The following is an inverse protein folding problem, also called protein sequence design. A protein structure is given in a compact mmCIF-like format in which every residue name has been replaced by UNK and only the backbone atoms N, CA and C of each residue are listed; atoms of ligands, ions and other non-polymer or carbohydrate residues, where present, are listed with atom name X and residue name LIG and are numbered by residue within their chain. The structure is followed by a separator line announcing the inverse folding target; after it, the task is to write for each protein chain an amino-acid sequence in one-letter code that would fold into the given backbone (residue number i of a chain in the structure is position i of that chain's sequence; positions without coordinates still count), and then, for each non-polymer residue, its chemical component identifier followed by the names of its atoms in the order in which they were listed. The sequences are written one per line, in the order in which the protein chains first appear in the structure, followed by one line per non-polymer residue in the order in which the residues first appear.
data_IF_383950539886
#
_entry.id   IF_383950539886
#
_cell.length_a   1.000
_cell.length_b   1.000
_cell.length_c   1.000
_cell.angle_alpha   90.00
_cell.angle_beta   90.00
_cell.angle_gamma   90.00
#
_symmetry.space_group_name_H-M   'P 1'
#
loop_
_entity.id
_entity.type
_entity.pdbx_description
1 polymer ?
#
# COMPACT_ATOMS: atom_id res chain seq x y z
N UNK A 1 29.66 12.18 -1.74
CA UNK A 1 28.71 13.21 -0.86
C UNK A 1 27.45 13.65 -1.75
N UNK A 2 27.40 12.85 -2.98
CA UNK A 2 25.99 13.19 -3.68
C UNK A 2 24.99 11.92 -3.34
N UNK A 3 25.54 10.87 -2.79
CA UNK A 3 24.57 9.70 -1.86
C UNK A 3 23.97 10.23 -0.82
N UNK A 4 24.94 10.96 -0.09
CA UNK A 4 24.36 11.15 1.37
C UNK A 4 23.64 12.16 1.61
N UNK A 5 23.36 12.85 0.30
CA UNK A 5 22.36 14.08 0.05
C UNK A 5 21.11 13.17 0.25
N UNK A 6 20.67 12.46 -0.40
CA UNK A 6 19.14 11.62 -1.18
C UNK A 6 18.78 10.87 -0.06
N UNK A 7 19.49 9.92 0.62
CA UNK A 7 19.24 9.58 2.12
C UNK A 7 19.20 10.30 2.89
N UNK A 8 19.69 11.64 3.19
CA UNK A 8 19.21 13.05 4.17
C UNK A 8 18.14 13.50 3.15
N UNK A 9 17.66 13.59 2.04
CA UNK A 9 16.58 13.81 1.75
C UNK A 9 15.22 13.02 2.15
N UNK A 10 15.46 11.54 2.17
CA UNK A 10 14.64 10.49 2.38
C UNK A 10 13.92 10.60 3.71
N UNK A 11 15.62 10.72 4.54
CA UNK A 11 15.26 11.01 5.76
C UNK A 11 15.14 12.35 6.38
N UNK A 12 15.01 13.76 5.63
CA UNK A 12 14.22 14.93 5.65
C UNK A 12 13.28 14.36 5.11
N UNK A 13 12.24 13.69 4.53
CA UNK A 13 10.75 13.58 3.98
C UNK A 13 10.42 12.66 5.51
N UNK A 14 11.54 12.05 6.52
CA UNK A 14 10.60 11.91 7.85
C UNK A 14 11.01 12.55 8.77
N UNK A 15 11.50 13.49 8.94
CA UNK A 15 11.68 14.22 10.06
C UNK A 15 11.87 15.75 9.62
N UNK A 16 11.20 16.59 8.46
CA UNK A 16 11.35 17.96 8.82
C UNK A 16 9.84 17.89 7.84
N UNK A 17 8.88 18.49 7.92
CA UNK A 17 7.86 19.16 7.26
C UNK A 17 6.42 18.32 6.70
N UNK A 18 5.23 18.13 6.76
CA UNK A 18 4.60 17.90 5.73
C UNK A 18 4.98 18.17 4.56
N UNK A 19 5.42 17.57 3.58
CA UNK A 19 5.22 18.42 2.45
C UNK A 19 3.94 18.78 2.24
N UNK A 20 3.64 20.02 2.05
CA UNK A 20 2.81 20.42 1.50
C UNK A 20 2.42 20.13 0.28
N UNK A 21 1.67 18.78 -0.33
CA UNK A 21 1.24 18.63 -1.68
C UNK A 21 0.22 19.41 -1.47
N UNK A 22 -0.54 19.88 -3.19
CA UNK A 22 -1.17 20.50 -3.28
C UNK A 22 -2.56 20.23 -2.81
N UNK A 23 -3.79 21.31 -2.09
CA UNK A 23 -5.24 21.10 -1.69
C UNK A 23 -5.79 19.87 -2.93
N UNK A 24 -5.57 18.83 -3.02
CA UNK A 24 -6.20 17.72 -3.82
C UNK A 24 -7.47 17.44 -2.64
N UNK A 25 -8.73 17.93 -2.86
CA UNK A 25 -10.52 18.03 -2.12
C UNK A 25 -9.92 16.73 -0.75
N UNK A 26 -9.70 17.34 0.51
CA UNK A 26 -9.45 16.46 1.51
C UNK A 26 -11.30 15.87 1.35
N UNK A 27 -11.49 15.27 0.84
CA UNK A 27 -13.01 14.76 1.30
C UNK A 27 -12.74 13.37 2.11
N UNK A 28 -13.47 13.56 3.72
CA UNK A 28 -13.41 12.83 4.34
C UNK A 28 -14.81 10.98 3.31
N UNK A 29 -14.22 10.56 3.94
CA UNK A 29 -14.79 9.41 2.79
C UNK A 29 -15.76 8.27 3.46
N UNK A 30 -15.78 8.82 4.80
CA UNK A 30 -17.57 8.86 5.40
C UNK A 30 -18.66 9.47 4.89
N UNK A 31 -17.95 11.09 4.76
CA UNK A 31 -18.75 11.99 4.39
C UNK A 31 -19.16 12.05 2.65
N UNK A 32 -18.18 11.28 1.91
CA UNK A 32 -18.06 10.49 0.56
C UNK A 32 -19.25 9.65 0.27
N UNK A 33 -19.21 8.56 0.82
CA UNK A 33 -20.03 7.76 1.24
C UNK A 33 -21.56 8.06 1.54
N UNK A 34 -21.82 8.89 2.69
CA UNK A 34 -23.00 9.10 2.84
C UNK A 34 -23.77 10.10 1.93
N UNK A 35 -22.76 10.66 1.23
CA UNK A 35 -23.43 11.84 0.52
C UNK A 35 -24.17 11.16 -1.04
N UNK A 36 -22.65 9.68 -0.70
CA UNK A 36 -23.61 8.62 -2.24
C UNK A 36 -24.92 8.74 -1.79
N UNK A 37 -25.04 8.27 -0.60
CA UNK A 37 -26.49 7.26 -0.29
C UNK A 37 -27.79 8.27 -0.28
N UNK A 38 -27.04 9.64 0.52
CA UNK A 38 -28.49 10.63 0.43
C UNK A 38 -28.72 11.61 -0.85
N UNK A 39 -28.04 10.67 -2.37
CA UNK A 39 -28.14 11.52 -3.62
C UNK A 39 -28.79 10.05 -3.91
N UNK A 40 -28.54 8.69 -3.66
CA UNK A 40 -29.67 7.62 -3.91
C UNK A 40 -30.75 7.91 -4.63
N UNK A 41 -31.69 7.62 -6.05
CA UNK A 41 -32.87 7.63 -6.14
C UNK A 41 -34.19 7.09 -5.77
N UNK A 42 -33.64 6.62 -4.39
CA UNK A 42 -34.56 6.10 -3.55
C UNK A 42 -35.31 6.49 -2.51
N UNK A 43 -36.66 6.35 -2.35
CA UNK A 43 -38.10 6.91 -0.99
C UNK A 43 -37.46 6.68 0.22
N UNK A 44 -36.89 5.78 0.44
CA UNK A 44 -36.74 4.82 1.43
C UNK A 44 -35.08 4.44 1.06
N UNK A 45 -33.75 4.35 2.10
CA UNK A 45 -33.02 3.15 1.35
C UNK A 45 -33.13 2.45 2.71
N UNK A 46 -33.15 1.29 2.56
CA UNK A 46 -32.99 0.15 2.98
C UNK A 46 -32.04 -0.15 4.34
N UNK A 47 -32.23 -0.32 5.20
CA UNK A 47 -31.18 -1.04 6.30
C UNK A 47 -29.74 -1.60 5.30
N UNK A 48 -28.84 -1.41 6.30
CA UNK A 48 -27.74 -2.14 5.67
C UNK A 48 -27.81 -3.68 5.08
N UNK A 49 -26.97 -3.64 4.13
CA UNK A 49 -27.60 -4.74 3.37
C UNK A 49 -27.17 -4.62 1.28
N UNK A 50 -28.32 -5.16 1.10
CA UNK A 50 -28.14 -5.06 -0.51
C UNK A 50 -29.89 -5.09 -0.98
N UNK A 51 -30.10 -3.81 -2.02
CA UNK A 51 -31.19 -3.53 -2.31
C UNK A 51 -31.47 -3.33 -4.01
N UNK A 52 -32.19 -3.83 -4.93
CA UNK A 52 -32.15 -3.11 -6.13
C UNK A 52 -33.07 -2.03 -6.64
N UNK A 53 -32.13 -1.34 -7.45
CA UNK A 53 -32.54 0.26 -7.63
C UNK A 53 -33.28 0.79 -9.19
N UNK A 54 -34.33 0.39 -9.10
CA UNK A 54 -35.05 0.47 -10.66
C UNK A 54 -34.46 1.96 -11.38
N UNK A 55 -34.55 3.10 -10.87
CA UNK A 55 -33.88 4.04 -11.12
C UNK A 55 -32.14 4.23 -11.91
N UNK A 56 -31.54 3.09 -11.56
CA UNK A 56 -29.92 2.89 -11.88
C UNK A 56 -30.17 1.37 -12.61
N UNK A 57 -31.33 1.54 -13.25
CA UNK A 57 -31.09 0.39 -14.46
C UNK A 57 -31.57 -1.16 -13.49
N UNK A 58 -32.57 -1.04 -12.27
CA UNK A 58 -32.35 -2.13 -11.83
C UNK A 58 -30.95 -2.80 -11.33
N UNK A 59 -29.94 -2.09 -10.82
CA UNK A 59 -28.48 -2.28 -10.65
C UNK A 59 -28.94 -3.17 -9.21
N UNK A 60 -28.23 -4.10 -8.37
CA UNK A 60 -28.37 -3.92 -7.37
C UNK A 60 -26.99 -3.65 -6.41
N UNK A 61 -27.44 -2.51 -5.23
CA UNK A 61 -26.81 -1.50 -4.65
C UNK A 61 -26.23 -2.00 -3.21
N UNK A 62 -25.36 -2.43 -3.09
CA UNK A 62 -25.08 -2.52 -1.51
C UNK A 62 -24.08 -1.83 -0.94
N UNK A 63 -24.66 -1.47 0.81
CA UNK A 63 -24.01 -0.53 1.32
C UNK A 63 -23.38 -1.73 2.92
N UNK A 64 -22.37 -1.46 4.14
CA UNK A 64 -22.45 -1.85 4.81
C UNK A 64 -22.23 -1.03 6.20
N UNK A 65 -22.59 -1.34 7.12
CA UNK A 65 -22.38 -0.22 8.52
C UNK A 65 -21.52 -0.82 9.70
N UNK A 66 -20.15 0.12 9.89
CA UNK A 66 -20.23 -0.46 11.02
C UNK A 66 -20.47 -0.54 12.49
N UNK A 67 -19.87 -1.19 13.22
CA UNK A 67 -20.95 -1.16 15.11
C UNK A 67 -21.20 0.21 15.41
N UNK A 68 -20.85 0.98 14.73
CA UNK A 68 -21.04 2.60 15.12
C UNK A 68 -22.32 3.13 14.63
N UNK A 69 -22.55 2.68 13.09
CA UNK A 69 -23.40 3.61 12.17
C UNK A 69 -23.05 4.18 11.35
N UNK A 70 -21.69 3.87 11.00
CA UNK A 70 -21.06 4.51 9.89
C UNK A 70 -21.08 3.54 8.85
N UNK A 71 -21.29 4.19 7.68
CA UNK A 71 -21.10 3.44 6.24
C UNK A 71 -20.13 3.70 5.98
N UNK A 72 -19.17 1.94 5.85
CA UNK A 72 -18.15 1.56 5.58
C UNK A 72 -17.83 1.11 4.37
N UNK A 73 -18.69 0.85 4.07
CA UNK A 73 -18.74 0.26 2.40
C UNK A 73 -20.09 0.97 1.35
N UNK A 74 -19.55 1.16 0.00
CA UNK A 74 -20.57 1.33 -0.67
C UNK A 74 -20.53 0.66 -2.07
N UNK A 75 -21.57 0.16 -2.79
CA UNK A 75 -21.24 -0.26 -4.03
C UNK A 75 -22.05 -0.69 -5.06
N UNK A 76 -22.04 -1.05 -6.28
CA UNK A 76 -22.88 -1.25 -7.38
C UNK A 76 -22.05 -2.70 -7.26
N UNK A 77 -23.64 -4.30 -7.21
CA UNK A 77 -22.77 -5.13 -7.44
C UNK A 77 -22.60 -5.69 -9.11
N UNK A 78 -21.32 -5.64 -9.62
CA UNK A 78 -21.03 -6.29 -10.45
C UNK A 78 -20.65 -6.76 -10.97
N UNK A 79 -20.08 -8.20 -9.92
CA UNK A 79 -19.67 -9.21 -9.76
C UNK A 79 -19.83 -10.43 -8.95
N UNK A 80 -19.61 -11.38 -9.16
CA UNK A 80 -19.99 -12.71 -8.60
C UNK A 80 -19.44 -12.97 -7.42
N UNK A 81 -20.00 -14.22 -6.56
CA UNK A 81 -19.07 -14.40 -5.43
C UNK A 81 -17.83 -15.10 -5.92
N UNK A 82 -17.66 -15.32 -6.70
CA UNK A 82 -16.26 -16.25 -7.07
C UNK A 82 -15.54 -15.66 -7.58
N UNK A 83 -15.73 -14.29 -8.74
CA UNK A 83 -14.83 -13.51 -8.99
C UNK A 83 -14.92 -12.49 -7.92
N UNK A 84 -15.28 -12.01 -6.74
CA UNK A 84 -14.76 -11.50 -5.45
C UNK A 84 -14.21 -11.92 -4.61
N UNK A 85 -13.93 -13.30 -4.87
CA UNK A 85 -12.90 -14.60 -3.79
C UNK A 85 -11.87 -14.83 -4.77
N UNK A 86 -11.99 -14.53 -6.42
CA UNK A 86 -10.58 -15.06 -6.95
C UNK A 86 -9.41 -13.97 -6.87
N UNK A 87 -10.20 -12.42 -7.18
CA UNK A 87 -9.58 -11.39 -7.44
C UNK A 87 -9.44 -10.85 -5.96
N UNK A 88 -8.21 -9.66 -5.90
CA UNK A 88 -8.06 -8.63 -5.07
C UNK A 88 -9.05 -7.50 -4.60
N UNK A 89 -9.71 -7.83 -3.44
CA UNK A 89 -11.05 -7.49 -2.55
C UNK A 89 -11.12 -6.12 -2.58
N UNK A 90 -9.80 -5.29 -2.56
CA UNK A 90 -9.98 -3.96 -2.62
C UNK A 90 -10.20 -3.03 -4.15
N UNK A 91 -9.41 -4.00 -5.08
CA UNK A 91 -9.70 -3.39 -6.82
C UNK A 91 -11.22 -3.61 -6.71
N UNK A 92 -11.59 -5.01 -6.93
CA UNK A 92 -12.74 -5.16 -6.79
C UNK A 92 -14.04 -4.62 -5.93
N UNK A 93 -13.92 -4.25 -5.25
CA UNK A 93 -14.49 -3.42 -4.63
C UNK A 93 -14.45 -1.70 -4.85
N UNK A 94 -13.33 -1.43 -5.32
CA UNK A 94 -13.13 0.23 -5.74
C UNK A 94 -13.82 0.18 -7.16
N UNK A 95 -13.70 -0.57 -7.98
CA UNK A 95 -14.49 -0.45 -9.79
C UNK A 95 -16.15 -0.72 -8.83
N UNK A 96 -16.61 -1.16 -7.94
CA UNK A 96 -17.82 -1.53 -7.50
C UNK A 96 -18.04 -0.14 -6.83
N UNK A 97 -17.62 0.59 -5.99
CA UNK A 97 -18.03 1.78 -5.64
C UNK A 97 -18.00 2.67 -6.73
N UNK A 98 -16.85 2.59 -7.43
CA UNK A 98 -16.91 3.70 -8.84
C UNK A 98 -18.33 3.83 -10.13
N UNK A 99 -18.68 2.82 -9.95
CA UNK A 99 -19.77 1.84 -11.31
C UNK A 99 -21.03 2.61 -10.03
N UNK A 100 -21.39 2.51 -8.93
CA UNK A 100 -22.30 3.17 -8.10
C UNK A 100 -22.40 4.86 -7.98
N UNK A 101 -21.10 5.13 -8.14
CA UNK A 101 -20.61 6.65 -8.03
C UNK A 101 -21.23 7.43 -9.73
N UNK A 102 -20.55 6.34 -10.73
CA UNK A 102 -21.35 7.11 -12.27
C UNK A 102 -22.59 6.93 -12.33
N UNK A 103 -23.42 5.51 -11.98
CA UNK A 103 -24.92 5.58 -12.01
C UNK A 103 -25.52 7.30 -10.81
N UNK A 104 -24.57 7.16 -10.40
CA UNK A 104 -25.97 8.53 -9.53
C UNK A 104 -25.43 9.70 -10.41
N UNK A 105 -24.42 9.36 -11.14
CA UNK A 105 -24.08 11.16 -12.47
C UNK A 105 -25.33 11.21 -13.58
N UNK A 106 -26.16 11.77 -13.70
CA UNK A 106 -27.03 12.09 -14.86
C UNK A 106 -26.95 12.10 -15.58
N UNK A 107 -25.61 12.62 -16.29
CA UNK A 107 -24.96 12.86 -17.99
C UNK A 107 -24.03 12.18 -18.35
N UNK A 108 -23.45 11.99 -19.59
CA UNK A 108 -22.24 11.06 -19.49
C UNK A 108 -21.17 12.50 -19.34
N UNK A 109 -21.28 13.41 -20.03
CA UNK A 109 -20.14 14.69 -19.44
C UNK A 109 -19.54 14.18 -18.04
N UNK A 110 -20.79 14.78 -17.26
CA UNK A 110 -20.87 14.68 -15.53
C UNK A 110 -19.84 13.28 -15.27
N UNK A 111 -20.22 12.18 -16.09
CA UNK A 111 -19.68 10.81 -15.58
C UNK A 111 -17.93 10.98 -16.00
N UNK A 112 -17.76 11.52 -17.36
CA UNK A 112 -16.39 11.43 -17.65
C UNK A 112 -15.59 12.30 -16.88
N UNK A 113 -15.87 13.66 -16.58
CA UNK A 113 -15.79 14.85 -15.74
C UNK A 113 -15.03 13.40 -14.31
N UNK A 114 -16.32 12.72 -13.45
CA UNK A 114 -15.62 12.14 -12.53
C UNK A 114 -14.27 10.62 -12.94
N UNK A 115 -14.20 10.22 -13.86
CA UNK A 115 -13.68 9.47 -14.37
C UNK A 115 -11.74 10.10 -14.59
N UNK A 116 -12.16 11.29 -15.46
CA UNK A 116 -11.13 12.21 -15.29
C UNK A 116 -10.33 12.73 -14.04
N UNK A 117 -11.37 12.97 -12.93
CA UNK A 117 -10.63 13.39 -11.11
C UNK A 117 -9.94 11.85 -10.82
N UNK A 118 -10.39 11.24 -11.27
CA UNK A 118 -9.68 9.92 -10.45
C UNK A 118 -8.70 9.44 -11.63
N UNK A 119 -8.59 10.05 -12.72
CA UNK A 119 -7.46 9.35 -13.45
C UNK A 119 -7.60 8.21 -14.30
N UNK A 120 -9.39 7.73 -14.21
CA UNK A 120 -9.73 6.18 -14.33
C UNK A 120 -10.12 6.40 -15.59
N UNK A 121 -9.38 5.90 -16.31
CA UNK A 121 -10.04 5.56 -18.12
C UNK A 121 -10.85 4.25 -18.00
N UNK A 122 -12.40 4.36 -18.82
CA UNK A 122 -13.31 2.69 -18.97
C UNK A 122 -13.19 3.21 -20.50
N UNK A 123 -12.53 1.89 -21.42
CA UNK A 123 -12.82 1.87 -22.84
C UNK A 123 -13.45 0.42 -23.10
N UNK A 124 -14.58 0.70 -24.11
CA UNK A 124 -15.22 -0.45 -24.97
C UNK A 124 -15.08 -0.44 -25.86
N UNK A 125 -14.91 -1.69 -26.61
CA UNK A 125 -14.55 -1.90 -27.80
C UNK A 125 -13.48 -1.21 -28.24
N UNK A 126 -12.65 -0.18 -27.59
CA UNK A 126 -11.41 0.46 -28.47
C UNK A 126 -12.35 1.74 -27.78
N UNK A 127 -13.08 2.11 -27.60
CA UNK A 127 -14.06 3.83 -27.52
C UNK A 127 -13.68 3.96 -25.72
N UNK A 128 -13.32 5.39 -25.65
CA UNK A 128 -13.62 6.08 -24.44
C UNK A 128 -15.15 6.48 -24.10
N UNK A 129 -15.68 6.37 -22.91
CA UNK A 129 -16.85 7.04 -22.63
C UNK A 129 -17.29 8.49 -23.12
N UNK A 130 -18.52 8.28 -24.01
CA UNK A 130 -18.59 9.75 -24.48
C UNK A 130 -17.86 9.67 -25.75
N UNK A 131 -18.10 8.48 -26.42
CA UNK A 131 -17.13 8.32 -27.78
C UNK A 131 -17.27 7.35 -28.75
N UNK A 132 -17.25 7.83 -30.36
CA UNK A 132 -17.68 6.08 -30.71
C UNK A 132 -18.91 5.83 -30.83
N UNK A 133 -18.51 4.08 -30.52
CA UNK A 133 -19.94 3.13 -29.85
C UNK A 133 -19.81 3.11 -28.54
N UNK A 134 -18.61 3.82 -27.70
CA UNK A 134 -19.47 3.81 -26.14
C UNK A 134 -19.95 5.36 -26.02
N UNK A 135 -20.91 5.17 -26.67
CA UNK A 135 -21.98 6.80 -26.27
C UNK A 135 -22.45 7.28 -24.38
N UNK A 136 -22.64 5.85 -23.82
CA UNK A 136 -23.32 6.07 -22.88
C UNK A 136 -22.83 5.24 -21.95
N UNK A 137 -22.84 5.11 -20.59
CA UNK A 137 -22.22 4.10 -19.48
C UNK A 137 -23.15 2.91 -19.45
N UNK A 138 -24.53 2.87 -19.82
CA UNK A 138 -25.00 1.83 -19.99
C UNK A 138 -24.79 0.45 -21.00
N UNK A 139 -24.05 0.73 -22.12
CA UNK A 139 -23.39 -0.01 -22.58
C UNK A 139 -22.50 -0.96 -22.47
N UNK A 140 -21.96 -0.42 -21.13
CA UNK A 140 -21.10 -1.18 -20.59
C UNK A 140 -21.32 -2.43 -19.84
N UNK A 141 -22.70 -2.11 -19.16
CA UNK A 141 -23.91 -2.76 -18.12
C UNK A 141 -23.72 -4.58 -19.22
N UNK A 142 -23.94 -4.50 -20.89
CA UNK A 142 -24.29 -5.45 -21.58
C UNK A 142 -22.50 -6.33 -21.24
N UNK A 143 -21.54 -5.97 -21.24
CA UNK A 143 -20.43 -6.38 -20.82
C UNK A 143 -20.65 -7.28 -19.88
N UNK A 144 -21.00 -6.50 -18.41
CA UNK A 144 -20.42 -6.99 -16.82
C UNK A 144 -22.32 -8.12 -16.86
N UNK A 145 -23.00 -7.54 -17.34
CA UNK A 145 -23.89 -9.12 -17.26
C UNK A 145 -23.66 -10.35 -18.34
N UNK A 146 -22.72 -10.19 -19.40
CA UNK A 146 -22.62 -11.36 -20.22
C UNK A 146 -21.31 -11.71 -19.55
N UNK A 147 -20.57 -11.71 -18.75
CA UNK A 147 -18.98 -11.51 -18.54
C UNK A 147 -18.79 -13.29 -18.49
N UNK A 148 -17.91 -13.11 -19.72
CA UNK A 148 -17.13 -14.74 -20.27
C UNK A 148 -15.53 -14.94 -19.24
N UNK A 149 -15.17 -13.71 -19.59
CA UNK A 149 -13.77 -14.21 -18.79
C UNK A 149 -13.44 -12.23 -18.22
N UNK A 150 -12.54 -12.14 -17.49
CA UNK A 150 -11.90 -11.28 -16.26
C UNK A 150 -10.48 -11.80 -16.43
N UNK A 151 -9.66 -10.67 -16.05
CA UNK A 151 -8.23 -10.53 -15.82
C UNK A 151 -7.89 -9.07 -15.45
N UNK A 152 -7.11 -8.91 -14.31
CA UNK A 152 -6.75 -8.39 -13.88
C UNK A 152 -4.93 -8.18 -13.82
N UNK A 153 -4.62 -7.27 -14.35
CA UNK A 153 -2.96 -6.77 -14.56
C UNK A 153 -2.70 -5.80 -13.71
N UNK A 154 -1.15 -5.75 -12.72
CA UNK A 154 -1.17 -4.71 -11.80
C UNK A 154 0.82 -4.43 -12.09
N UNK A 155 0.57 -3.24 -12.88
CA UNK A 155 1.67 -2.37 -12.50
C UNK A 155 1.72 -1.33 -11.32
N UNK A 156 3.39 -0.95 -12.36
CA UNK A 156 3.73 0.05 -11.35
C UNK A 156 3.21 1.44 -11.07
N UNK A 157 2.24 1.96 -11.78
CA UNK A 157 1.55 3.05 -11.81
C UNK A 157 -0.01 2.89 -12.52
N UNK A 158 -0.20 1.89 -12.51
CA UNK A 158 -1.92 1.73 -13.12
C UNK A 158 -1.88 0.13 -13.34
N UNK A 159 -3.11 -0.50 -12.66
CA UNK A 159 -3.78 -1.42 -13.10
C UNK A 159 -4.66 -1.91 -14.35
N UNK A 160 -4.73 -2.49 -14.87
CA UNK A 160 -5.64 -2.95 -16.05
C UNK A 160 -6.78 -3.56 -15.44
N UNK A 161 -7.89 -3.85 -15.94
CA UNK A 161 -8.43 -4.15 -15.87
C UNK A 161 -9.41 -5.02 -16.95
N UNK A 162 -9.26 -6.29 -17.81
CA UNK A 162 -9.68 -6.77 -18.70
C UNK A 162 -11.40 -7.33 -18.59
N UNK A 163 -12.22 -7.36 -19.62
CA UNK A 163 -13.51 -8.04 -19.32
C UNK A 163 -14.06 -8.15 -20.78
N UNK A 164 -14.30 -9.51 -20.98
CA UNK A 164 -15.14 -9.83 -22.03
C UNK A 164 -15.99 -10.53 -22.14
N UNK A 165 -18.00 -10.24 -22.83
CA UNK A 165 -19.26 -10.66 -22.58
C UNK A 165 -18.67 -12.00 -23.65
N UNK A 166 -19.83 -13.03 -23.47
CA UNK A 166 -19.97 -14.07 -24.64
C UNK A 166 -20.11 -13.86 -26.09
N UNK A 167 -20.24 -12.41 -25.97
CA UNK A 167 -20.66 -12.21 -27.61
C UNK A 167 -18.97 -11.65 -28.15
N UNK A 168 -18.21 -11.80 -27.33
CA UNK A 168 -16.70 -10.99 -28.09
C UNK A 168 -16.38 -9.71 -27.94
N UNK A 169 -17.61 -8.77 -27.27
CA UNK A 169 -16.77 -7.85 -26.77
C UNK A 169 -16.14 -7.22 -25.53
N UNK A 170 -15.14 -6.34 -26.17
CA UNK A 170 -14.22 -6.36 -24.53
C UNK A 170 -14.01 -4.89 -24.08
N UNK A 171 -13.72 -4.95 -22.63
CA UNK A 171 -14.04 -4.18 -21.98
C UNK A 171 -12.68 -3.80 -21.14
N UNK A 172 -11.78 -2.39 -21.05
CA UNK A 172 -10.65 -2.52 -20.20
C UNK A 172 -11.37 -1.08 -19.43
N UNK A 173 -10.64 -1.13 -18.25
CA UNK A 173 -10.67 -0.28 -17.10
C UNK A 173 -9.59 -0.32 -16.74
N UNK A 174 -8.93 0.93 -16.40
CA UNK A 174 -7.77 1.51 -16.07
C UNK A 174 -7.24 2.70 -14.93
N UNK A 175 -7.07 2.16 -13.90
CA UNK A 175 -7.30 2.76 -12.71
C UNK A 175 -5.60 3.13 -12.67
N UNK A 176 -5.66 4.01 -11.67
CA UNK A 176 -4.21 4.50 -11.49
C UNK A 176 -3.71 3.41 -10.16
N UNK A 177 -2.76 2.74 -9.92
CA UNK A 177 -2.13 2.20 -9.06
C UNK A 177 -1.78 3.43 -7.79
N UNK A 178 -2.82 3.67 -6.99
CA UNK A 178 -3.16 5.06 -5.90
C UNK A 178 -3.97 4.63 -4.62
N UNK A 179 -3.10 4.26 -3.86
CA UNK A 179 -3.91 3.60 -2.76
C UNK A 179 -4.74 4.71 -1.76
N UNK A 180 -4.73 6.24 -2.31
CA UNK A 180 -5.46 6.92 -1.67
C UNK A 180 -6.96 7.39 -2.86
N UNK A 181 -7.11 6.48 -3.90
CA UNK A 181 -7.92 6.14 -4.66
C UNK A 181 -8.76 5.16 -4.53
N UNK A 182 -7.89 3.94 -4.28
CA UNK A 182 -8.62 2.80 -4.60
C UNK A 182 -9.58 2.25 -2.82
N UNK A 183 -8.49 2.57 -1.94
CA UNK A 183 -8.97 2.30 -0.83
C UNK A 183 -10.62 3.50 -0.10
N UNK A 184 -10.99 3.03 0.41
CA UNK A 184 -12.31 3.70 0.28
C UNK A 184 -12.38 4.73 2.43
N UNK A 185 -10.91 5.25 2.74
CA UNK A 185 -10.93 5.74 3.88
C UNK A 185 -9.63 7.05 3.33
N UNK A 186 -9.95 8.04 4.13
CA UNK A 186 -9.08 9.29 4.15
C UNK A 186 -7.82 8.78 4.66
N UNK A 187 -6.54 9.32 4.19
CA UNK A 187 -5.10 9.20 4.56
C UNK A 187 -5.49 9.06 5.95
N UNK A 188 -5.81 10.33 6.83
CA UNK A 188 -5.43 10.21 8.70
C UNK A 188 -6.85 8.70 9.53
N UNK A 189 -8.02 8.46 8.27
CA UNK A 189 -8.37 7.17 9.03
C UNK A 189 -7.54 5.80 8.57
N UNK A 190 -7.01 5.80 7.45
CA UNK A 190 -5.59 4.68 7.40
C UNK A 190 -4.63 4.70 8.17
N UNK A 191 -4.47 5.86 8.53
CA UNK A 191 -2.94 6.05 9.70
C UNK A 191 -3.38 5.97 11.01
N UNK A 192 -4.65 6.29 11.44
CA UNK A 192 -4.84 5.41 12.67
C UNK A 192 -5.48 3.60 12.42
N UNK A 193 -5.90 3.22 11.41
CA UNK A 193 -6.02 1.94 11.45
C UNK A 193 -5.13 1.24 11.32
N UNK A 194 -3.84 1.56 10.60
CA UNK A 194 -2.53 0.46 10.49
C UNK A 194 -1.64 0.78 11.94
N UNK A 195 -1.95 2.13 12.93
CA UNK A 195 -1.54 2.17 14.16
C UNK A 195 -1.80 1.14 15.20
N UNK A 196 -3.37 0.85 15.07
CA UNK A 196 -4.25 0.11 15.96
C UNK A 196 -3.87 -0.96 15.26
N UNK A 197 -4.26 -1.69 14.10
CA UNK A 197 -3.09 -2.79 13.78
C UNK A 197 -1.86 -3.07 14.12
N UNK A 198 -1.03 -2.30 14.32
CA UNK A 198 0.34 -2.72 14.57
C UNK A 198 0.40 -3.20 16.03
N UNK A 199 -0.38 -2.71 16.93
CA UNK A 199 -0.66 -2.33 17.97
C UNK A 199 -1.67 -3.64 18.97
N UNK A 200 -2.50 -4.20 17.93
CA UNK A 200 -2.94 -5.06 17.90
C UNK A 200 -2.47 -6.68 17.11
N UNK A 201 -1.91 -6.08 16.12
CA UNK A 201 -1.45 -7.70 15.85
C UNK A 201 -0.79 -8.43 16.70
N UNK A 202 -1.31 -10.17 15.79
CA UNK A 202 -0.27 -11.35 16.51
C UNK A 202 -0.01 -12.03 15.43
N UNK A 203 0.41 -11.52 14.19
CA UNK A 203 0.81 -11.88 12.84
C UNK A 203 2.58 -12.50 13.54
N UNK A 204 2.96 -13.78 13.80
CA UNK A 204 3.89 -14.17 13.81
C UNK A 204 4.88 -14.39 12.74
N UNK A 205 6.19 -13.61 12.87
CA UNK A 205 7.33 -13.65 11.70
C UNK A 205 7.37 -14.85 11.40
N UNK A 206 7.56 -15.06 9.92
CA UNK A 206 8.33 -16.24 9.43
C UNK A 206 9.13 -15.64 8.54
N UNK A 207 10.92 -17.09 8.81
CA UNK A 207 11.66 -16.62 7.48
C UNK A 207 11.09 -17.10 6.23
N UNK A 208 11.36 -16.02 5.27
CA UNK A 208 11.47 -16.33 4.17
C UNK A 208 11.89 -17.75 3.53
N UNK A 209 11.15 -18.38 2.91
CA UNK A 209 11.94 -19.59 1.72
C UNK A 209 13.20 -18.33 1.13
N UNK A 210 14.47 -19.74 1.11
CA UNK A 210 15.34 -19.50 0.40
C UNK A 210 14.95 -18.67 -0.49
N UNK A 211 16.06 -17.20 -0.21
CA UNK A 211 16.32 -16.23 -1.64
C UNK A 211 17.24 -17.07 -2.22
N UNK A 212 16.89 -17.12 -3.93
CA UNK A 212 17.85 -17.79 -5.10
C UNK A 212 18.66 -16.11 -5.22
N UNK A 213 19.62 -15.89 -5.54
CA UNK A 213 20.27 -14.89 -5.45
C UNK A 213 21.92 -14.94 -6.06
N UNK A 214 22.40 -14.37 -6.49
CA UNK A 214 24.30 -14.77 -6.88
C UNK A 214 24.88 -13.99 -5.85
N UNK A 215 25.66 -15.03 -5.16
CA UNK A 215 26.36 -14.29 -3.90
C UNK A 215 27.73 -14.04 -4.55
N UNK A 216 28.06 -12.66 -3.96
CA UNK A 216 29.41 -12.00 -4.20
C UNK A 216 30.17 -11.92 -3.03
N UNK A 217 31.36 -11.81 -3.38
CA UNK A 217 32.46 -11.57 -2.04
C UNK A 217 32.48 -10.28 -1.74
N UNK A 218 31.78 -9.68 -0.49
CA UNK A 218 31.86 -8.36 -0.20
C UNK A 218 33.32 -7.54 0.33
N UNK A 219 33.73 -8.82 1.01
CA UNK A 219 35.16 -8.49 2.13
C UNK A 219 35.84 -9.76 2.02
N UNK A 220 36.80 -9.84 2.56
CA UNK A 220 37.02 -11.16 3.27
C UNK A 220 36.73 -12.06 4.02
N UNK A 221 35.85 -11.27 4.97
CA UNK A 221 35.14 -11.95 6.05
C UNK A 221 33.25 -12.12 5.82
N UNK A 222 32.87 -11.45 5.08
CA UNK A 222 31.48 -11.74 4.59
C UNK A 222 31.04 -11.96 2.76
N UNK A 223 29.74 -12.76 2.63
CA UNK A 223 29.65 -12.46 1.39
C UNK A 223 28.09 -11.74 1.30
N UNK A 224 27.37 -11.29 -0.19
CA UNK A 224 26.68 -10.75 -0.46
C UNK A 224 25.47 -11.01 -1.23
N UNK A 225 24.62 -11.41 -1.23
CA UNK A 225 23.33 -11.82 -2.24
C UNK A 225 22.65 -10.65 -2.03
N UNK A 226 23.66 -10.21 -3.86
CA UNK A 226 23.07 -8.84 -3.96
C UNK A 226 21.73 -8.54 -4.58
N UNK A 227 20.62 -7.91 -4.35
CA UNK A 227 18.91 -7.61 -4.75
C UNK A 227 18.79 -6.41 -5.73
N UNK A 228 17.59 -6.17 -6.06
CA UNK A 228 17.28 -5.21 -6.24
C UNK A 228 17.31 -3.65 -5.41
N UNK A 229 17.51 -2.98 -5.74
CA UNK A 229 17.10 -1.38 -5.33
C UNK A 229 16.57 -0.38 -5.55
N UNK A 230 15.74 0.34 -4.60
CA UNK A 230 14.43 1.04 -4.82
C UNK A 230 14.78 2.13 -4.76
N UNK A 231 15.08 2.86 -5.96
CA UNK A 231 15.01 4.93 -6.22
C UNK A 231 16.07 4.91 -6.23
N UNK A 232 17.56 4.35 -5.10
CA UNK A 232 18.49 4.72 -5.41
C UNK A 232 19.48 3.50 -5.08
N UNK A 233 20.47 3.30 -5.73
CA UNK A 233 21.61 1.71 -5.31
C UNK A 233 22.34 1.68 -4.07
N UNK A 234 22.16 2.45 -2.96
CA UNK A 234 21.91 2.42 -1.45
C UNK A 234 21.17 1.75 -0.96
N UNK A 235 19.43 1.22 -1.34
CA UNK A 235 18.40 1.09 -0.93
C UNK A 235 18.13 -0.20 -1.49
N UNK A 236 17.99 -1.06 -1.21
CA UNK A 236 18.46 -2.57 -1.71
C UNK A 236 17.85 -3.54 -0.71
N UNK A 237 17.50 -4.97 -1.16
CA UNK A 237 17.17 -5.90 -0.74
C UNK A 237 18.36 -7.00 -0.47
N UNK A 238 19.19 -6.40 -0.39
CA UNK A 238 20.52 -7.11 0.05
C UNK A 238 20.54 -8.36 1.44
N UNK A 239 20.89 -9.19 1.24
CA UNK A 239 21.33 -10.03 2.12
C UNK A 239 22.45 -10.40 2.30
N UNK A 240 22.95 -10.50 3.85
CA UNK A 240 24.34 -10.54 4.27
C UNK A 240 24.50 -11.92 4.64
N UNK A 241 25.77 -12.71 4.64
CA UNK A 241 25.79 -14.22 5.28
C UNK A 241 27.05 -14.00 5.34
N UNK A 242 27.85 -14.81 6.23
CA UNK A 242 28.91 -15.41 6.87
C UNK A 242 29.76 -15.99 5.58
N UNK A 243 31.22 -16.33 6.11
CA UNK A 243 31.73 -17.51 4.91
C UNK A 243 31.49 -19.07 5.66
N UNK A 244 30.73 -19.09 6.08
CA UNK A 244 30.09 -20.57 5.99
C UNK A 244 28.72 -20.22 5.23
N UNK A 245 28.02 -19.05 4.61
CA UNK A 245 26.90 -19.16 4.43
C UNK A 245 25.71 -19.21 5.22
N UNK A 246 25.92 -18.72 6.06
CA UNK A 246 24.89 -18.69 7.00
C UNK A 246 24.40 -17.06 7.11
N UNK A 247 23.10 -16.71 7.33
CA UNK A 247 22.86 -14.95 7.38
C UNK A 247 23.95 -14.40 8.54
N UNK A 248 24.31 -13.24 8.05
CA UNK A 248 25.33 -13.05 9.00
C UNK A 248 24.67 -12.19 10.26
N UNK A 249 25.58 -12.49 11.59
CA UNK A 249 25.18 -12.07 12.48
C UNK A 249 26.49 -12.28 13.78
N UNK A 250 26.71 -10.53 13.40
CA UNK A 250 28.01 -10.25 13.98
C UNK A 250 27.74 -8.37 14.20
N UNK A 251 26.86 -8.29 15.23
CA UNK A 251 26.48 -6.90 15.80
C UNK A 251 27.64 -5.99 16.21
N UNK A 252 28.97 -6.80 16.72
CA UNK A 252 29.74 -5.84 17.52
C UNK A 252 30.92 -5.25 16.01
N UNK A 253 31.09 -6.27 14.93
CA UNK A 253 32.47 -6.02 13.73
C UNK A 253 31.45 -5.63 13.05
N UNK A 254 29.83 -5.72 12.26
CA UNK A 254 28.77 -5.52 11.82
C UNK A 254 27.55 -5.09 11.88
N UNK A 255 27.69 -3.84 12.53
CA UNK A 255 26.40 -4.20 13.78
C UNK A 255 24.62 -3.49 12.42
N UNK A 256 25.37 -2.68 11.35
CA UNK A 256 24.50 -2.17 9.75
C UNK A 256 24.20 -3.62 9.30
N UNK A 257 25.04 -3.87 8.79
CA UNK A 257 24.22 -5.54 7.96
C UNK A 257 23.91 -6.53 9.09
N UNK A 258 24.07 -6.53 10.35
CA UNK A 258 23.47 -7.61 10.88
C UNK A 258 22.13 -6.93 11.34
N UNK A 259 21.47 -5.52 11.43
CA UNK A 259 20.29 -4.92 11.82
C UNK A 259 19.35 -4.98 9.92
N UNK A 260 20.32 -4.52 9.20
CA UNK A 260 19.82 -5.24 7.73
C UNK A 260 19.22 -6.31 7.85
N UNK A 261 19.73 -7.50 8.37
CA UNK A 261 19.03 -9.23 8.19
C UNK A 261 18.04 -8.89 9.14
N UNK A 262 17.66 -7.76 10.21
CA UNK A 262 16.88 -8.37 10.80
C UNK A 262 15.67 -7.68 10.27
N UNK A 263 16.05 -6.48 9.71
CA UNK A 263 14.75 -5.54 8.87
C UNK A 263 14.50 -6.24 7.83
N UNK A 264 15.61 -6.93 6.80
CA UNK A 264 14.87 -7.70 5.64
C UNK A 264 14.11 -9.14 6.07
N UNK A 265 14.41 -9.48 7.67
CA UNK A 265 13.63 -11.04 7.88
C UNK A 265 14.49 -12.36 7.61
N UNK A 266 16.02 -11.88 7.24
CA UNK A 266 16.71 -12.59 6.64
C UNK A 266 17.57 -13.44 7.57
N UNK A 267 17.40 -13.60 9.20
CA UNK A 267 17.61 -13.49 10.19
C UNK A 267 16.84 -14.43 10.93
N UNK A 268 16.97 -15.90 11.45
CA UNK A 268 16.37 -16.85 12.70
C UNK A 268 16.02 -15.83 13.75
N UNK A 269 14.60 -16.26 14.04
CA UNK A 269 13.69 -15.47 15.21
C UNK A 269 14.70 -15.32 16.57
N UNK A 270 15.56 -16.54 17.15
CA UNK A 270 16.06 -16.53 18.02
C UNK A 270 17.21 -15.48 18.43
N UNK A 271 17.70 -14.83 17.06
CA UNK A 271 18.24 -13.31 17.13
C UNK A 271 18.05 -11.68 17.37
N UNK A 272 16.64 -12.01 17.69
CA UNK A 272 16.25 -10.75 17.45
C UNK A 272 14.72 -10.65 18.66
N UNK A 273 14.08 -11.80 19.22
CA UNK A 273 12.74 -12.25 19.74
C UNK A 273 13.38 -11.14 21.11
N UNK A 274 13.75 -10.91 21.44
CA UNK A 274 14.25 -10.18 22.45
C UNK A 274 14.18 -8.81 22.17
N UNK A 275 14.24 -8.10 20.86
CA UNK A 275 13.94 -6.94 20.90
C UNK A 275 12.39 -6.09 20.54
N UNK A 276 12.57 -5.36 21.29
CA UNK A 276 11.32 -4.58 21.12
C UNK A 276 11.68 -3.10 20.42
N UNK A 277 10.79 -2.61 19.26
CA UNK A 277 10.38 -1.49 18.79
C UNK A 277 9.88 -0.40 19.52
N UNK A 278 10.51 0.61 19.87
CA UNK A 278 9.35 1.86 20.49
C UNK A 278 9.22 3.02 19.25
N UNK A 279 8.23 2.77 18.89
CA UNK A 279 7.57 3.42 17.53
C UNK A 279 7.08 5.02 17.90
N UNK A 280 7.52 5.87 16.97
CA UNK A 280 6.54 7.28 17.19
C UNK A 280 6.30 7.22 15.48
N UNK A 281 5.07 7.24 14.95
CA UNK A 281 4.61 7.48 14.16
C UNK A 281 5.08 8.92 14.10
N UNK A 282 5.18 8.97 12.57
CA UNK A 282 5.01 10.70 12.02
C UNK A 282 3.72 10.64 10.73
N UNK A 283 2.46 10.90 11.42
CA UNK A 283 0.98 11.30 10.81
C UNK A 283 0.29 12.60 10.44
N UNK A 284 -0.10 12.78 9.60
CA UNK A 284 -0.90 13.84 9.29
C UNK A 284 -1.39 14.50 10.47
N UNK A 285 -1.22 15.63 11.04
CA UNK A 285 -1.70 16.19 11.37
C UNK A 285 -2.71 16.10 12.55
N UNK A 286 -2.10 15.07 13.39
CA UNK A 286 -2.19 14.60 14.40
C UNK A 286 -0.93 13.65 15.56
N UNK A 287 -0.68 13.85 16.36
CA UNK A 287 0.04 13.33 17.03
C UNK A 287 -0.34 11.85 17.96
N UNK A 288 0.21 11.38 17.22
CA UNK A 288 -0.34 9.66 17.74
C UNK A 288 1.02 9.44 18.99
N UNK A 289 0.78 9.18 19.84
CA UNK A 289 1.65 8.32 21.09
C UNK A 289 2.96 7.56 20.61
N UNK A 290 3.50 7.71 20.67
CA UNK A 290 4.86 6.50 20.29
C UNK A 290 3.92 5.18 21.15
N UNK A 291 4.34 4.00 21.23
CA UNK A 291 4.04 2.53 21.54
C UNK A 291 5.03 1.46 20.90
N UNK A 292 5.16 0.97 21.71
CA UNK A 292 6.16 -0.46 21.77
C UNK A 292 5.16 -2.05 21.26
N UNK A 293 6.13 -2.35 20.56
CA UNK A 293 6.01 -3.73 20.02
C UNK A 293 7.45 -4.54 19.70
N UNK A 294 7.19 -5.40 19.37
CA UNK A 294 8.22 -6.96 19.50
C UNK A 294 8.50 -6.52 18.14
N UNK A 295 9.88 -6.60 18.06
CA UNK A 295 10.07 -6.39 16.19
C UNK A 295 10.03 -7.72 15.19
N UNK A 296 10.05 -8.50 15.77
CA UNK A 296 9.53 -9.48 14.86
C UNK A 296 8.20 -9.60 14.24
N UNK A 297 7.11 -9.39 14.77
CA UNK A 297 5.90 -8.63 14.91
C UNK A 297 5.77 -7.69 13.68
N UNK A 298 6.09 -6.62 14.38
CA UNK A 298 6.19 -5.77 13.24
C UNK A 298 6.62 -5.83 11.55
N UNK A 299 7.93 -7.15 11.51
CA UNK A 299 8.00 -7.12 10.51
C UNK A 299 7.00 -8.58 9.42
N UNK A 300 6.67 -9.48 10.28
CA UNK A 300 5.67 -10.19 9.95
C UNK A 300 4.68 -9.69 9.70
N UNK A 301 3.79 -8.59 10.25
CA UNK A 301 2.63 -7.72 9.82
C UNK A 301 3.21 -7.04 8.58
N UNK A 302 4.19 -6.49 8.06
CA UNK A 302 4.70 -5.77 7.09
C UNK A 302 4.53 -6.80 5.75
N UNK A 303 5.24 -8.27 6.21
CA UNK A 303 5.40 -9.31 5.04
C UNK A 303 3.75 -9.55 4.72
N UNK A 304 3.20 -9.84 5.64
CA UNK A 304 1.24 -10.08 5.29
C UNK A 304 0.85 -9.16 4.62
N UNK A 305 0.83 -7.76 5.01
CA UNK A 305 0.81 -6.84 4.34
C UNK A 305 0.80 -6.93 2.71
N UNK A 306 1.54 -7.50 2.24
CA UNK A 306 2.54 -7.96 1.19
C UNK A 306 3.68 -6.93 0.61
N UNK A 307 4.38 -6.26 1.70
CA UNK A 307 5.52 -4.86 1.00
C UNK A 307 6.36 -5.92 0.87
N UNK A 308 7.56 -4.95 -0.02
CA UNK A 308 8.71 -5.92 -0.35
C UNK A 308 9.40 -4.67 0.22
N UNK A 309 10.67 -5.28 1.31
CA UNK A 309 11.76 -4.95 2.13
C UNK A 309 12.81 -4.40 1.54
N UNK A 310 13.32 -3.09 1.40
CA UNK A 310 14.62 -2.33 0.50
C UNK A 310 14.97 -2.07 2.31
N UNK A 311 16.47 -2.09 2.14
CA UNK A 311 17.36 -1.79 3.43
C UNK A 311 18.51 -0.50 3.44
N UNK A 312 18.99 0.17 3.52
CA UNK A 312 20.11 0.76 3.71
C UNK A 312 20.38 2.04 4.77
N UNK A 313 21.48 2.56 4.87
CA UNK A 313 22.16 2.73 6.11
C UNK A 313 22.19 4.67 6.06
N UNK A 314 21.41 5.09 7.34
CA UNK A 314 20.87 6.28 7.38
C UNK A 314 23.04 7.04 7.84
N UNK A 315 23.57 6.58 8.62
CA UNK A 315 24.77 6.74 9.08
C UNK A 315 25.34 5.85 9.98
N UNK A 316 26.15 7.02 11.14
CA UNK A 316 26.76 6.42 12.69
C UNK A 316 27.46 7.88 13.40
N UNK A 317 26.96 7.76 14.43
CA UNK A 317 27.11 8.88 15.36
C UNK A 317 27.42 8.42 16.30
N UNK A 318 29.06 8.02 16.48
CA UNK A 318 29.93 7.52 17.69
C UNK A 318 29.44 5.89 18.02
N UNK A 319 29.30 5.35 18.62
CA UNK A 319 28.53 3.87 19.25
C UNK A 319 27.31 3.92 18.13
N UNK A 320 26.54 4.91 17.55
CA UNK A 320 25.24 4.74 17.66
C UNK A 320 25.09 4.70 16.54
N UNK A 321 24.96 3.81 15.95
CA UNK A 321 24.43 3.33 14.42
C UNK A 321 22.65 3.95 13.69
N UNK A 322 22.71 4.03 12.36
CA UNK A 322 21.01 4.34 12.10
C UNK A 322 20.94 3.58 10.70
N UNK A 323 19.93 2.68 10.43
CA UNK A 323 19.87 2.37 9.17
C UNK A 323 17.85 2.60 8.87
N UNK A 324 17.83 2.20 8.06
CA UNK A 324 16.13 3.00 7.04
C UNK A 324 16.21 1.28 6.76
N UNK A 325 14.56 1.57 6.70
CA UNK A 325 14.20 0.41 5.60
C UNK A 325 12.58 0.94 5.44
N UNK A 326 12.90 0.58 3.80
CA UNK A 326 11.52 0.87 3.14
C UNK A 326 10.80 -0.16 3.13
N UNK A 327 9.48 0.01 2.91
CA UNK A 327 8.69 -1.22 2.78
C UNK A 327 7.40 -0.76 1.76
N UNK A 328 7.89 -0.90 0.60
CA UNK A 328 7.03 -1.31 -0.80
C UNK A 328 6.43 -2.07 -0.92
N UNK A 329 4.58 -1.46 -0.85
CA UNK A 329 3.41 -2.47 -1.94
C UNK A 329 3.40 -2.22 -3.51
N UNK A 330 3.71 -3.16 -3.62
CA UNK A 330 3.65 -3.04 -5.35
C UNK A 330 2.77 -2.89 -6.39
N UNK A 331 1.40 -3.28 -5.54
CA UNK A 331 0.08 -3.59 -6.54
C UNK A 331 -0.53 -1.84 -5.88
N UNK A 332 -0.70 -1.55 -4.95
CA UNK A 332 -1.17 -0.28 -4.79
C UNK A 332 -0.23 1.21 -4.19
N UNK A 333 1.21 0.66 -4.82
CA UNK A 333 1.78 1.64 -5.28
C UNK A 333 2.26 2.92 -3.66
N UNK A 334 2.14 2.56 -2.83
CA UNK A 334 3.00 3.33 -1.34
C UNK A 334 4.24 2.89 -0.75
N UNK A 335 4.70 3.95 -0.11
CA UNK A 335 5.85 3.22 0.68
C UNK A 335 5.67 3.21 2.31
N UNK A 336 5.83 2.34 3.30
CA UNK A 336 6.16 2.91 4.43
C UNK A 336 7.82 3.15 4.87
N UNK A 337 7.67 3.32 5.58
CA UNK A 337 9.30 4.18 5.63
C UNK A 337 9.98 4.09 7.42
N UNK A 338 10.44 2.92 8.17
CA UNK A 338 11.14 2.69 8.89
C UNK A 338 11.86 3.25 9.43
N UNK A 339 12.85 4.30 10.32
CA UNK A 339 14.55 4.16 11.04
C UNK A 339 14.53 3.44 12.10
N UNK A 340 15.41 3.10 12.39
CA UNK A 340 15.81 2.67 13.14
C UNK A 340 16.99 2.89 14.17
N UNK A 341 17.39 3.34 15.29
CA UNK A 341 18.42 3.38 16.04
C UNK A 341 19.07 2.90 17.09
N UNK A 342 20.30 2.23 16.90
CA UNK A 342 20.80 1.54 18.23
C UNK A 342 22.38 1.57 17.98
N UNK A 343 22.97 0.37 18.97
CA UNK A 343 24.33 0.56 19.00
C UNK A 343 24.63 -1.24 18.84
N UNK A 344 25.80 -1.15 18.52
CA UNK A 344 26.10 -2.77 18.86
C UNK A 344 25.79 -3.81 20.10
N UNK A 345 26.20 -3.31 21.42
CA UNK A 345 25.57 -3.82 22.48
C UNK A 345 24.14 -4.07 22.97
N UNK A 346 23.59 -3.23 22.21
CA UNK A 346 22.18 -3.54 22.07
C UNK A 346 21.71 -4.79 21.33
N UNK A 347 22.42 -4.68 20.27
CA UNK A 347 22.26 -6.02 19.65
C UNK A 347 22.52 -7.15 20.14
N UNK A 348 23.68 -6.84 20.81
CA UNK A 348 24.37 -8.83 21.56
C UNK A 348 23.51 -8.69 22.75
N UNK A 349 22.75 -7.98 23.28
CA UNK A 349 22.08 -7.91 24.63
C UNK A 349 20.88 -9.12 24.73
N UNK A 350 21.83 -10.42 25.58
CA UNK A 350 20.99 -11.46 26.21
C UNK A 350 19.39 -11.28 26.62
N UNK A 351 19.16 -9.80 27.28
CA UNK A 351 17.93 -9.17 28.28
C UNK A 351 17.12 -8.75 27.09
N UNK A 352 15.97 -8.04 27.61
CA UNK A 352 14.85 -7.64 26.18
C UNK A 352 15.25 -5.84 26.29
N UNK A 353 15.68 -5.63 24.84
CA UNK A 353 16.39 -4.20 24.63
C UNK A 353 15.31 -3.55 23.79
N UNK A 354 15.00 -2.11 24.18
CA UNK A 354 14.52 -1.57 23.42
C UNK A 354 14.81 -0.55 22.18
N UNK A 355 14.61 -0.56 21.06
CA UNK A 355 15.31 -0.09 19.46
C UNK A 355 14.59 0.91 19.78
N UNK A 356 14.97 2.29 19.01
CA UNK A 356 14.22 3.36 19.24
C UNK A 356 13.81 3.08 17.42
N UNK A 357 12.50 3.82 16.84
CA UNK A 357 12.03 3.59 15.51
C UNK A 357 10.78 4.92 15.54
N UNK A 358 11.55 5.68 14.32
CA UNK A 358 10.55 6.65 13.82
C UNK A 358 9.83 6.06 12.64
N UNK A 359 8.74 6.02 12.64
CA UNK A 359 7.89 5.38 11.54
C UNK A 359 7.04 6.80 10.69
N UNK A 360 7.32 6.74 9.51
CA UNK A 360 6.39 7.31 8.37
C UNK A 360 5.36 6.05 7.41
N UNK A 361 4.14 6.47 7.31
CA UNK A 361 3.12 5.98 6.76
C UNK A 361 2.66 6.24 5.00
N UNK A 362 2.46 5.11 4.41
CA UNK A 362 1.52 5.51 3.43
C UNK A 362 1.85 6.82 2.30
N UNK A 363 3.61 6.84 1.98
CA UNK A 363 3.84 7.64 1.44
C UNK A 363 3.70 7.55 0.31
N UNK A 364 3.25 8.29 -0.87
CA UNK A 364 2.26 8.27 -2.26
C UNK A 364 3.95 8.19 -3.37
N UNK A 365 4.08 7.77 -4.03
CA UNK A 365 5.28 7.65 -5.21
C UNK A 365 4.96 8.28 -6.29
N UNK A 366 4.36 8.56 -6.82
CA UNK A 366 3.82 9.89 -7.33
C UNK A 366 4.66 11.51 -7.19
N UNK A 367 4.51 11.41 -5.37
CA UNK A 367 5.69 12.55 -5.19
C UNK A 367 7.21 12.36 -4.52
N UNK A 368 7.39 11.43 -4.53
CA UNK A 368 8.97 10.79 -4.30
C UNK A 368 9.58 11.05 -5.96
N UNK A 369 9.00 10.53 -7.09
CA UNK A 369 9.96 10.58 -7.88
C UNK A 369 9.44 12.04 -9.03
N UNK A 370 8.81 13.22 -8.32
CA UNK A 370 9.27 14.62 -8.70
C UNK A 370 10.29 14.78 -7.79
N UNK A 371 10.57 14.61 -6.73
CA UNK A 371 11.74 14.88 -5.99
C UNK A 371 13.40 14.75 -6.39
N UNK A 372 13.18 13.91 -7.25
CA UNK A 372 14.68 12.76 -7.62
C UNK A 372 14.81 13.64 -9.61
N UNK A 373 13.51 14.07 -10.17
CA UNK A 373 14.19 14.89 -11.14
C UNK A 373 14.32 16.40 -11.07
N UNK A 374 14.83 17.07 -10.52
CA UNK A 374 15.57 18.14 -10.69
C UNK A 374 17.02 18.31 -10.52
N UNK A 375 17.45 18.18 -11.97
CA UNK A 375 18.95 17.62 -12.33
C UNK A 375 19.74 19.10 -12.16
#
# INVERSE_FOLDING_TARGET
MIKLRYILAVALLATFTPLTAQEGIEIKTPERIARMLESMPVSNIPQAGEFRCPELSGTVIFYTEAKNGITEQLGARLFSDGIRKEYDPVIISFVERLWAELLLRKTTASQASLLKEYGVRIVLGGYPLGSGSFARLGQALDVLNSLSSISITTGTNEIDMFMRDNAGSTMHIYIPASRDLLFPFDKKEHEERLIKDLQETKHSYSLPDKTEGTITASTDDYFVMGGDCYMIDSLCNDIFFDKNGRSLWDPQKYPEQSMRNIMMGAVPLRYFTNMTLDIRPHTYNREIKSFKMPFERFIGYMQQQGCRFYTGDLGRDGNRCQCLMAMYHPVYNYLHILSVSFTPDQLEADDQVTIKADLSVFIPQHNIKNLFQEK
#
